data_IF_665881165387
#
_entry.id   IF_665881165387
#
_cell.length_a   1.000
_cell.length_b   1.000
_cell.length_c   1.000
_cell.angle_alpha   90.00
_cell.angle_beta   90.00
_cell.angle_gamma   90.00
#
_symmetry.space_group_name_H-M   'P 1'
#
loop_
_entity.id
_entity.type
_entity.pdbx_description
1 polymer ?
#
# COMPACT_ATOMS: atom_id res chain seq x y z
N UNK A 1 18.58 0.73 1.07
CA UNK A 1 17.81 1.57 0.49
C UNK A 1 17.31 1.34 -1.30
N UNK A 2 18.37 0.65 -1.55
CA UNK A 2 17.91 0.15 -3.11
C UNK A 2 16.43 -0.59 -3.39
N UNK A 3 15.65 -1.75 -3.03
CA UNK A 3 14.79 -2.43 -2.70
C UNK A 3 13.81 -0.93 -2.54
N UNK A 4 13.76 -0.51 -1.66
CA UNK A 4 12.51 0.54 -1.28
C UNK A 4 13.17 1.61 -3.07
N UNK A 5 13.87 2.01 -3.57
CA UNK A 5 13.91 2.90 -4.80
C UNK A 5 12.92 2.25 -5.56
N UNK A 6 13.70 1.11 -5.70
CA UNK A 6 13.41 0.42 -6.66
C UNK A 6 11.74 -0.33 -6.94
N UNK A 7 11.36 -0.35 -5.90
CA UNK A 7 9.76 -0.83 -5.67
C UNK A 7 8.76 0.69 -5.54
N UNK A 8 9.60 1.58 -5.01
CA UNK A 8 8.69 3.11 -5.22
C UNK A 8 9.34 3.76 -6.76
N UNK A 9 9.79 3.45 -7.28
CA UNK A 9 10.39 3.84 -8.85
C UNK A 9 9.09 2.95 -9.88
N UNK A 10 9.09 1.59 -9.01
CA UNK A 10 7.67 0.85 -10.23
C UNK A 10 6.51 1.29 -10.46
N UNK A 11 5.88 1.21 -8.89
CA UNK A 11 4.85 2.00 -8.71
C UNK A 11 4.40 3.47 -9.19
N UNK A 12 5.28 3.87 -9.35
CA UNK A 12 5.17 5.55 -9.79
C UNK A 12 5.05 5.39 -11.33
N UNK A 13 6.31 5.00 -11.85
CA UNK A 13 6.27 5.19 -13.51
C UNK A 13 5.29 4.20 -13.86
N UNK A 14 5.02 2.88 -13.45
CA UNK A 14 3.83 1.81 -13.86
C UNK A 14 2.69 2.80 -14.13
N UNK A 15 2.05 3.80 -12.97
CA UNK A 15 1.11 4.65 -12.80
C UNK A 15 0.94 5.67 -13.72
N UNK A 16 2.09 6.58 -14.03
CA UNK A 16 2.90 8.03 -14.69
C UNK A 16 2.50 7.19 -16.13
N UNK A 17 3.20 6.33 -16.38
CA UNK A 17 3.11 5.49 -17.72
C UNK A 17 1.98 5.40 -18.51
N UNK A 18 1.50 4.18 -17.83
CA UNK A 18 0.02 3.85 -18.57
C UNK A 18 -0.93 4.97 -18.35
N UNK A 19 -0.73 5.52 -17.28
CA UNK A 19 -1.57 7.24 -17.72
C UNK A 19 -1.52 7.98 -18.53
N UNK A 20 -0.36 8.19 -18.98
CA UNK A 20 -0.24 8.68 -20.24
C UNK A 20 -0.44 7.93 -21.59
N UNK A 21 0.01 6.74 -21.30
CA UNK A 21 -0.03 6.22 -22.59
C UNK A 21 -1.72 5.69 -22.67
N UNK A 22 -2.50 5.72 -21.37
CA UNK A 22 -3.90 5.63 -21.69
C UNK A 22 -4.71 6.76 -22.49
N UNK A 23 -4.03 7.88 -22.20
CA UNK A 23 -4.74 9.05 -22.78
C UNK A 23 -4.19 9.14 -24.23
N UNK A 24 -3.43 9.11 -24.78
CA UNK A 24 -2.67 8.82 -26.02
C UNK A 24 -4.04 7.52 -26.52
N UNK A 25 -3.88 6.53 -26.07
CA UNK A 25 -4.80 5.42 -26.45
C UNK A 25 -6.13 5.81 -26.12
N UNK A 26 -6.67 6.42 -25.65
CA UNK A 26 -8.26 6.74 -25.67
C UNK A 26 -8.81 5.83 -24.48
N UNK A 27 -8.03 5.24 -23.34
CA UNK A 27 -8.26 4.77 -22.30
C UNK A 27 -7.29 3.31 -22.04
N UNK A 28 -7.44 2.86 -21.00
CA UNK A 28 -6.73 1.32 -20.00
C UNK A 28 -7.22 0.45 -20.88
N UNK A 29 -6.49 0.12 -21.44
CA UNK A 29 -6.56 -1.69 -21.96
C UNK A 29 -5.65 -2.10 -21.91
N UNK A 30 -5.60 -3.83 -22.07
CA UNK A 30 -4.32 -4.91 -21.59
C UNK A 30 -3.35 -4.77 -22.02
N UNK A 31 -3.10 -3.96 -23.72
CA UNK A 31 -1.76 -4.00 -23.87
C UNK A 31 -1.12 -2.58 -23.67
N UNK A 32 -1.98 -1.97 -23.04
CA UNK A 32 -1.49 -0.24 -22.19
C UNK A 32 -1.03 -0.56 -20.53
N UNK A 33 -1.35 -1.64 -20.08
CA UNK A 33 -1.14 -2.16 -18.67
C UNK A 33 0.15 -3.32 -18.48
N UNK A 34 0.26 -3.56 -19.92
CA UNK A 34 1.84 -4.68 -20.20
C UNK A 34 2.44 -3.69 -20.39
N UNK A 35 2.48 -2.80 -21.53
CA UNK A 35 3.57 -1.97 -21.97
C UNK A 35 4.05 -1.11 -20.51
N UNK A 36 2.91 -0.72 -19.41
CA UNK A 36 3.40 0.40 -18.54
C UNK A 36 4.07 -0.63 -17.34
N UNK A 37 4.20 -1.69 -16.86
CA UNK A 37 4.67 -2.53 -16.10
C UNK A 37 5.39 -3.18 -16.61
N UNK A 38 6.01 -3.13 -17.85
CA UNK A 38 7.08 -3.54 -18.59
C UNK A 38 7.99 -1.87 -18.47
N UNK A 39 7.72 -1.01 -19.06
CA UNK A 39 8.59 -0.12 -18.81
C UNK A 39 8.72 0.39 -17.24
N UNK A 40 7.68 0.33 -16.47
CA UNK A 40 8.20 0.31 -15.01
C UNK A 40 9.31 -0.73 -14.73
N UNK A 41 9.12 -2.18 -14.45
CA UNK A 41 10.13 -2.92 -14.53
C UNK A 41 11.71 -3.15 -14.88
N UNK A 42 11.46 -1.74 -15.93
CA UNK A 42 12.97 -1.11 -16.42
C UNK A 42 13.51 -0.34 -15.59
N UNK A 43 12.63 0.62 -15.24
CA UNK A 43 13.08 1.51 -14.14
C UNK A 43 13.13 1.44 -12.92
N UNK A 44 12.40 0.22 -12.70
CA UNK A 44 12.87 0.12 -10.92
C UNK A 44 14.10 -0.68 -11.12
N UNK A 45 14.21 -1.66 -12.07
CA UNK A 45 15.56 -2.15 -12.19
C UNK A 45 16.96 -0.95 -12.07
N UNK A 46 16.72 0.03 -12.77
CA UNK A 46 17.56 1.22 -13.30
C UNK A 46 18.00 1.99 -12.03
N UNK A 47 16.81 2.09 -11.28
CA UNK A 47 16.88 2.86 -10.05
C UNK A 47 17.32 1.95 -9.18
N UNK A 48 17.30 0.59 -9.20
CA UNK A 48 17.82 -0.52 -8.06
C UNK A 48 19.29 -0.08 -8.15
N UNK A 49 19.59 -0.42 -9.07
CA UNK A 49 20.96 -0.60 -9.70
C UNK A 49 22.17 1.03 -9.14
N UNK A 50 21.20 2.07 -9.82
CA UNK A 50 21.63 3.12 -9.91
C UNK A 50 21.75 3.77 -8.07
N UNK A 51 20.94 3.24 -7.23
CA UNK A 51 20.91 3.75 -5.51
C UNK A 51 21.84 2.90 -4.93
N UNK A 52 22.77 3.75 -4.22
CA UNK A 52 24.16 3.17 -3.65
C UNK A 52 23.47 3.21 -2.27
N UNK A 53 23.72 2.20 -1.49
CA UNK A 53 23.53 1.69 -0.12
C UNK A 53 24.81 2.83 0.44
N UNK A 54 24.56 3.80 1.35
CA UNK A 54 25.79 4.15 2.06
C UNK A 54 26.28 3.26 2.70
N UNK A 55 27.85 2.84 2.23
CA UNK A 55 28.37 2.18 3.27
C UNK A 55 28.48 2.57 4.73
N UNK A 56 27.93 1.40 5.62
CA UNK A 56 27.88 1.23 7.14
C UNK A 56 28.90 2.19 7.61
N UNK A 57 29.24 3.56 7.87
CA UNK A 57 30.21 3.63 8.67
C UNK A 57 30.27 3.09 9.63
N UNK A 58 29.70 2.65 10.54
CA UNK A 58 28.83 1.88 11.33
C UNK A 58 29.84 0.12 11.59
N UNK A 59 29.94 -0.12 10.30
CA UNK A 59 30.30 -1.54 9.95
C UNK A 59 31.82 -1.37 10.31
N UNK A 60 32.46 -0.25 10.54
CA UNK A 60 33.58 0.02 10.83
C UNK A 60 34.12 0.01 12.52
N UNK A 61 32.67 0.75 13.13
CA UNK A 61 33.01 1.09 14.87
C UNK A 61 31.89 -0.36 15.58
N UNK A 62 32.05 -1.10 14.69
CA UNK A 62 30.50 -2.05 15.45
C UNK A 62 31.41 -3.48 15.49
N UNK A 63 33.13 -3.28 15.04
CA UNK A 63 33.31 -4.95 15.38
C UNK A 63 34.41 -4.54 16.56
N UNK A 64 34.29 -3.82 17.68
CA UNK A 64 34.62 -4.08 18.61
C UNK A 64 33.25 -3.97 20.20
N UNK A 65 32.23 -4.24 19.51
CA UNK A 65 30.90 -4.54 20.50
C UNK A 65 30.27 -5.63 20.45
N UNK A 66 30.74 -7.24 20.72
CA UNK A 66 30.05 -8.17 19.99
C UNK A 66 29.34 -8.88 20.95
N UNK A 67 29.28 -8.33 22.02
CA UNK A 67 28.17 -8.90 23.13
C UNK A 67 27.06 -7.99 23.52
N UNK A 68 26.90 -6.80 23.21
CA UNK A 68 26.03 -5.49 23.92
C UNK A 68 25.21 -5.75 21.93
N UNK A 69 25.36 -6.20 21.63
CA UNK A 69 24.76 -6.24 20.10
C UNK A 69 23.36 -7.11 19.83
N UNK A 70 23.27 -7.96 20.61
CA UNK A 70 22.26 -8.95 20.32
C UNK A 70 20.92 -8.64 21.07
N UNK A 71 20.90 -7.71 22.06
CA UNK A 71 19.87 -7.33 22.94
C UNK A 71 19.22 -6.21 22.12
N UNK A 72 20.08 -5.47 21.62
CA UNK A 72 19.55 -4.01 21.16
C UNK A 72 18.71 -4.52 19.98
N UNK A 73 18.46 -5.52 18.96
CA UNK A 73 17.87 -5.26 18.18
C UNK A 73 16.31 -6.13 18.77
N UNK A 74 16.11 -6.42 20.18
CA UNK A 74 14.81 -7.46 20.22
C UNK A 74 13.92 -6.46 20.10
N UNK A 75 14.16 -4.91 20.80
CA UNK A 75 12.67 -3.86 20.81
C UNK A 75 12.41 -3.72 19.42
N UNK A 76 12.82 -3.38 18.42
CA UNK A 76 13.16 -3.38 16.93
C UNK A 76 12.20 -4.74 16.40
N UNK A 77 12.48 -5.94 16.71
CA UNK A 77 11.78 -7.03 16.12
C UNK A 77 10.60 -7.18 16.72
N UNK A 78 10.07 -6.89 18.06
CA UNK A 78 8.72 -6.68 18.35
C UNK A 78 7.86 -5.89 17.73
N UNK A 79 8.68 -4.72 17.45
CA UNK A 79 7.73 -3.39 17.06
C UNK A 79 7.19 -3.91 15.41
N UNK A 80 8.21 -4.69 14.99
CA UNK A 80 7.95 -5.18 14.14
C UNK A 80 6.82 -6.49 14.03
N UNK A 81 6.84 -7.02 14.50
CA UNK A 81 5.91 -8.23 14.73
C UNK A 81 4.58 -7.57 15.21
N UNK A 82 4.58 -6.64 15.85
CA UNK A 82 3.35 -5.88 16.37
C UNK A 82 2.61 -5.23 15.24
N UNK A 83 3.70 -4.37 14.37
CA UNK A 83 3.57 -3.77 12.58
C UNK A 83 2.62 -4.80 11.66
N UNK A 84 3.59 -5.69 11.72
CA UNK A 84 3.15 -7.41 10.80
C UNK A 84 1.68 -7.73 11.13
N UNK A 85 1.28 -8.23 12.43
CA UNK A 85 0.27 -8.47 12.99
C UNK A 85 -1.44 -6.85 12.60
N UNK A 86 -0.41 -5.71 12.76
CA UNK A 86 -1.48 -4.62 12.33
C UNK A 86 -1.87 -4.68 10.65
N UNK A 87 -0.70 -4.65 10.14
CA UNK A 87 -0.93 -4.83 8.88
C UNK A 87 -1.59 -6.14 7.68
N UNK A 88 -1.25 -7.11 8.26
CA UNK A 88 -1.91 -8.54 7.92
C UNK A 88 -3.56 -8.50 8.60
N UNK A 89 -3.85 -7.73 9.57
CA UNK A 89 -4.92 -7.65 10.20
C UNK A 89 -5.90 -7.15 9.53
N UNK A 90 -5.23 -5.51 8.82
CA UNK A 90 -5.43 -4.64 8.08
C UNK A 90 -6.04 -4.66 6.71
N UNK A 91 -5.25 -5.52 6.18
CA UNK A 91 -5.18 -5.60 4.57
C UNK A 91 -5.80 -6.97 4.23
N UNK A 92 -5.64 -7.78 4.92
CA UNK A 92 -5.64 -9.38 4.54
C UNK A 92 -7.66 -9.74 4.74
N UNK A 93 -8.02 -8.83 5.69
CA UNK A 93 -9.66 -8.53 6.09
C UNK A 93 -9.91 -6.72 5.23
N UNK A 94 -9.03 -6.48 4.61
CA UNK A 94 -9.60 -4.91 3.75
C UNK A 94 -10.75 -5.11 3.34
N UNK A 95 -11.09 -6.49 2.14
CA UNK A 95 -12.00 -6.44 1.26
C UNK A 95 -12.21 -7.96 1.39
N UNK A 96 -13.87 -8.77 1.75
CA UNK A 96 -13.71 -10.15 1.78
C UNK A 96 -15.01 -10.45 1.36
N UNK A 97 -15.36 -11.75 0.46
CA UNK A 97 -16.46 -11.96 0.41
C UNK A 97 -17.28 -12.93 1.26
N UNK A 98 -18.04 -12.46 1.86
CA UNK A 98 -19.11 -13.18 2.61
C UNK A 98 -20.13 -13.74 2.06
N UNK A 99 -20.53 -14.90 1.58
CA UNK A 99 -21.67 -15.77 0.60
C UNK A 99 -21.53 -14.91 -0.95
N UNK A 100 -22.79 -13.89 -0.98
CA UNK A 100 -22.87 -13.19 -1.82
C UNK A 100 -22.65 -11.86 -1.81
N UNK A 101 -22.21 -11.30 -0.55
CA UNK A 101 -21.89 -10.24 -0.15
C UNK A 101 -20.33 -9.57 0.09
N UNK A 102 -19.53 -8.43 -0.74
CA UNK A 102 -19.21 -7.82 -0.46
C UNK A 102 -18.71 -7.26 0.90
N UNK A 103 -17.76 -7.47 2.08
CA UNK A 103 -17.87 -7.08 3.39
C UNK A 103 -16.15 -6.53 3.80
N UNK A 104 -16.16 -5.44 4.33
CA UNK A 104 -15.16 -4.22 5.04
C UNK A 104 -14.60 -4.43 6.32
N UNK A 105 -14.67 -5.42 7.69
CA UNK A 105 -14.26 -4.73 8.37
C UNK A 105 -14.70 -3.76 9.11
N UNK A 106 -13.89 -2.72 8.64
CA UNK A 106 -13.91 -1.45 9.59
C UNK A 106 -14.81 -0.46 8.96
N UNK A 107 -16.29 -0.02 10.28
CA UNK A 107 -17.31 0.84 9.22
C UNK A 107 -17.35 2.31 8.95
N UNK A 108 -16.33 3.20 9.22
CA UNK A 108 -15.16 4.24 9.00
C UNK A 108 -14.51 4.14 7.98
N UNK A 109 -14.10 2.67 7.15
CA UNK A 109 -13.69 2.91 5.91
C UNK A 109 -14.91 2.28 5.20
N UNK A 110 -15.81 2.20 5.36
CA UNK A 110 -17.18 1.75 4.22
C UNK A 110 -17.32 2.72 3.10
N UNK A 111 -17.19 3.96 3.42
CA UNK A 111 -17.60 5.01 2.22
C UNK A 111 -15.91 5.10 1.36
N UNK A 112 -14.93 4.89 1.83
CA UNK A 112 -13.75 5.56 1.56
C UNK A 112 -12.75 4.23 0.32
N UNK A 113 -13.73 3.26 0.92
CA UNK A 113 -13.42 1.79 0.47
C UNK A 113 -14.00 1.86 -0.87
N UNK A 114 -15.40 2.00 -1.05
CA UNK A 114 -16.33 2.00 -1.79
C UNK A 114 -15.96 2.65 -3.35
N UNK A 115 -15.46 3.81 -2.38
CA UNK A 115 -15.05 5.50 -3.87
C UNK A 115 -13.51 4.61 -4.29
N UNK A 116 -12.75 3.65 -3.47
CA UNK A 116 -11.53 3.33 -4.30
C UNK A 116 -11.76 2.33 -5.34
N UNK A 117 -12.80 1.53 -4.81
CA UNK A 117 -13.21 0.28 -5.39
C UNK A 117 -13.88 0.63 -6.93
N UNK A 118 -14.70 1.38 -6.89
CA UNK A 118 -15.16 2.65 -8.18
C UNK A 118 -13.81 3.19 -8.88
N UNK A 119 -13.33 3.95 -8.72
CA UNK A 119 -12.30 4.17 -9.34
C UNK A 119 -11.50 3.27 -10.22
N UNK A 120 -10.87 2.16 -9.29
CA UNK A 120 -10.04 1.14 -9.61
C UNK A 120 -10.87 0.37 -11.12
N UNK A 121 -12.06 -0.57 -10.58
CA UNK A 121 -13.33 -0.51 -11.54
C UNK A 121 -13.34 0.31 -12.56
N UNK A 122 -13.91 1.94 -12.55
CA UNK A 122 -14.02 2.44 -13.91
C UNK A 122 -12.38 2.69 -14.72
N UNK A 123 -11.30 2.71 -14.00
CA UNK A 123 -10.21 3.01 -15.15
C UNK A 123 -10.26 1.40 -15.96
N UNK A 124 -10.29 0.41 -15.14
CA UNK A 124 -9.80 -0.75 -15.72
C UNK A 124 -10.99 -1.41 -16.60
N UNK A 125 -12.51 -0.42 -16.67
CA UNK A 125 -13.42 -0.68 -17.81
C UNK A 125 -12.92 -0.14 -19.06
N UNK A 126 -11.60 0.88 -18.89
CA UNK A 126 -11.36 1.50 -20.15
C UNK A 126 -11.51 2.70 -20.33
N UNK A 127 -12.49 3.44 -19.80
CA UNK A 127 -12.79 5.03 -20.03
C UNK A 127 -11.20 5.61 -20.47
N UNK A 128 -12.44 6.67 -21.42
CA UNK A 128 -11.46 7.56 -21.99
C UNK A 128 -10.92 8.60 -20.91
N UNK A 129 -9.62 8.49 -21.17
CA UNK A 129 -8.47 8.98 -19.73
C UNK A 129 -8.29 10.85 -20.71
N UNK A 130 -8.34 11.77 -19.63
CA UNK A 130 -9.27 12.05 -18.28
C UNK A 130 -10.62 11.66 -17.97
N UNK A 131 -11.12 10.70 -17.29
CA UNK A 131 -11.94 10.47 -17.28
C UNK A 131 -13.25 11.34 -16.71
N UNK A 132 -14.66 11.12 -17.07
CA UNK A 132 -15.64 11.90 -16.14
C UNK A 132 -15.80 11.57 -15.01
N UNK A 133 -16.28 12.59 -13.67
CA UNK A 133 -16.23 11.86 -12.37
C UNK A 133 -17.77 10.86 -12.11
N UNK A 134 -16.98 9.62 -11.65
CA UNK A 134 -18.28 8.78 -11.84
C UNK A 134 -18.86 8.70 -10.56
N UNK A 135 -18.84 9.87 -9.84
CA UNK A 135 -20.11 10.07 -8.56
C UNK A 135 -20.03 11.33 -8.68
N UNK A 136 -19.90 12.68 -8.89
CA UNK A 136 -20.36 13.91 -8.92
C UNK A 136 -20.81 14.70 -10.40
N UNK A 137 -22.10 14.49 -10.58
CA UNK A 137 -22.95 15.21 -11.75
C UNK A 137 -22.25 16.40 -12.07
N UNK A 138 -21.90 17.04 -11.30
CA UNK A 138 -21.52 18.79 -11.23
C UNK A 138 -20.09 18.77 -11.34
N UNK A 139 -19.18 17.74 -11.69
CA UNK A 139 -17.61 17.64 -11.54
C UNK A 139 -17.44 17.19 -13.57
N UNK A 140 -17.11 17.54 -14.31
CA UNK A 140 -17.15 17.39 -15.50
C UNK A 140 -16.14 15.97 -15.89
N UNK A 141 -15.03 16.58 -14.87
CA UNK A 141 -13.77 15.50 -14.56
C UNK A 141 -13.46 15.03 -13.37
N UNK A 142 -12.76 13.83 -13.14
CA UNK A 142 -12.51 13.08 -11.99
C UNK A 142 -11.76 14.03 -11.63
N UNK A 143 -11.47 14.69 -10.36
CA UNK A 143 -10.69 15.44 -9.20
C UNK A 143 -9.73 14.62 -8.14
N UNK A 144 -10.07 13.15 -8.09
CA UNK A 144 -9.55 11.93 -7.32
C UNK A 144 -8.06 11.45 -7.87
N UNK A 145 -7.15 11.78 -6.71
CA UNK A 145 -6.16 11.49 -7.42
C UNK A 145 -5.96 10.02 -7.76
N UNK A 146 -5.77 10.06 -8.97
CA UNK A 146 -5.71 8.35 -9.63
C UNK A 146 -4.48 7.57 -9.15
N UNK A 147 -3.26 8.29 -8.87
CA UNK A 147 -2.42 7.39 -7.55
C UNK A 147 -2.36 5.82 -8.01
N UNK A 148 -3.13 4.90 -6.66
CA UNK A 148 -3.05 3.90 -6.19
C UNK A 148 -4.00 3.15 -6.80
N UNK A 149 -5.11 3.82 -7.11
CA UNK A 149 -6.23 3.45 -8.08
C UNK A 149 -6.19 3.22 -9.10
N UNK A 150 -5.66 4.20 -10.13
CA UNK A 150 -4.92 3.36 -11.69
C UNK A 150 -4.00 2.79 -11.05
N UNK A 151 -2.99 2.26 -10.30
CA UNK A 151 -1.93 1.41 -10.42
C UNK A 151 -2.70 -0.36 -9.77
N UNK A 152 -3.61 -0.19 -9.59
CA UNK A 152 -4.53 -1.37 -8.89
C UNK A 152 -5.52 -1.65 -10.41
N UNK A 153 -5.69 -0.03 -10.98
CA UNK A 153 -6.48 -1.23 -12.35
C UNK A 153 -5.50 -1.26 -13.42
N UNK A 154 -4.41 -0.76 -13.64
CA UNK A 154 -3.09 -1.90 -14.51
C UNK A 154 -3.10 -3.25 -13.73
N UNK A 155 -2.84 -3.66 -12.57
CA UNK A 155 -2.85 -4.95 -12.02
C UNK A 155 -4.14 -5.96 -12.56
N UNK A 156 -5.17 -5.18 -12.30
CA UNK A 156 -6.02 -5.74 -12.45
C UNK A 156 -6.56 -6.59 -14.12
N UNK A 157 -5.97 -5.34 -15.14
CA UNK A 157 -6.46 -5.30 -16.79
C UNK A 157 -5.12 -6.41 -17.07
N UNK A 158 -4.11 -6.99 -15.88
CA UNK A 158 -3.05 -7.42 -15.82
C UNK A 158 -3.48 -9.29 -15.18
N UNK A 159 -4.96 -8.88 -14.53
CA UNK A 159 -5.32 -10.28 -14.49
C UNK A 159 -5.00 -10.82 -13.07
N UNK A 160 -4.54 -9.39 -12.11
CA UNK A 160 -4.93 -10.09 -10.83
C UNK A 160 -5.86 -9.35 -10.21
N UNK A 161 -6.41 -10.43 -9.68
CA UNK A 161 -7.30 -10.33 -8.58
C UNK A 161 -7.71 -8.82 -7.95
N UNK A 162 -8.50 -8.47 -8.00
CA UNK A 162 -8.80 -7.10 -7.29
C UNK A 162 -8.42 -7.48 -5.71
N UNK A 163 -9.22 -8.10 -5.07
CA UNK A 163 -8.89 -8.18 -3.40
C UNK A 163 -7.48 -9.00 -3.49
N UNK A 164 -7.21 -9.47 -4.16
CA UNK A 164 -5.66 -10.07 -3.86
C UNK A 164 -4.32 -8.89 -4.04
N UNK A 165 -4.63 -7.92 -5.67
CA UNK A 165 -4.33 -6.48 -5.13
C UNK A 165 -3.66 -5.71 -4.32
N UNK A 166 -5.07 -5.85 -3.89
CA UNK A 166 -5.35 -4.46 -2.87
C UNK A 166 -4.73 -5.09 -1.45
N UNK A 167 -4.68 -6.41 -1.34
CA UNK A 167 -3.95 -7.18 -0.24
C UNK A 167 -2.83 -6.94 -0.31
N UNK A 168 -1.84 -7.48 -1.65
CA UNK A 168 -0.63 -7.35 -1.93
C UNK A 168 0.50 -5.99 -1.96
N UNK A 169 -0.36 -5.12 -2.81
CA UNK A 169 -0.08 -3.50 -2.71
C UNK A 169 -0.15 -2.87 -1.02
N UNK A 170 -1.24 -3.51 -0.36
CA UNK A 170 -0.88 -2.98 1.11
C UNK A 170 -0.38 -3.67 2.17
N UNK A 171 0.28 -4.88 1.89
CA UNK A 171 1.17 -5.11 2.90
C UNK A 171 2.75 -5.21 2.06
N UNK A 172 2.64 -4.83 0.79
CA UNK A 172 4.55 -4.63 0.73
C UNK A 172 4.31 -3.07 0.30
N UNK A 173 3.56 -2.03 0.69
CA UNK A 173 2.94 -0.29 1.06
C UNK A 173 3.65 -0.62 2.88
N UNK A 174 3.26 -1.35 3.30
CA UNK A 174 3.41 -1.56 5.17
C UNK A 174 4.79 -1.70 5.42
N UNK A 175 5.29 -2.95 4.53
CA UNK A 175 7.11 -2.94 4.63
C UNK A 175 8.02 -1.88 4.08
N UNK A 176 7.54 -1.76 3.21
CA UNK A 176 7.77 -0.08 3.10
C UNK A 176 7.89 1.05 3.96
N UNK A 177 6.81 1.19 4.46
CA UNK A 177 6.61 2.21 5.40
C UNK A 177 7.09 1.88 6.55
N UNK A 178 7.45 0.76 7.08
CA UNK A 178 7.79 0.47 8.46
C UNK A 178 8.96 0.59 8.29
N UNK A 179 9.82 0.10 7.01
CA UNK A 179 11.47 0.41 6.58
C UNK A 179 11.33 2.17 6.98
N UNK A 180 10.95 2.87 5.63
CA UNK A 180 11.03 3.82 6.03
C UNK A 180 11.18 4.41 7.16
N UNK A 181 10.19 4.18 8.35
CA UNK A 181 10.24 4.75 9.45
C UNK A 181 11.68 4.51 10.29
N UNK A 182 12.19 3.02 10.28
CA UNK A 182 13.39 2.42 10.80
C UNK A 182 14.57 3.25 10.44
N UNK A 183 14.56 3.82 8.77
CA UNK A 183 15.99 4.53 8.39
C UNK A 183 15.67 5.92 8.65
N UNK A 184 14.29 6.98 9.11
CA UNK A 184 14.42 8.11 9.85
C UNK A 184 14.73 7.87 11.03
N UNK A 185 13.78 7.45 12.12
CA UNK A 185 13.97 7.86 13.28
C UNK A 185 14.07 6.23 14.08
N UNK A 186 14.34 5.18 13.86
CA UNK A 186 14.91 4.01 14.80
C UNK A 186 13.61 3.06 14.82
N UNK A 187 13.44 2.69 16.54
CA UNK A 187 12.30 2.03 16.51
C UNK A 187 11.84 3.26 17.23
N UNK A 188 12.08 4.21 17.35
CA UNK A 188 11.43 5.38 18.14
C UNK A 188 10.08 5.87 17.44
N UNK A 189 10.41 6.21 16.10
CA UNK A 189 9.72 7.04 14.69
C UNK A 189 8.74 5.44 14.62
N UNK A 190 9.03 3.96 14.84
CA UNK A 190 7.52 2.97 14.36
C UNK A 190 7.18 3.00 15.48
N UNK A 191 7.60 3.12 16.92
CA UNK A 191 6.70 3.17 18.27
C UNK A 191 5.77 3.92 18.16
N UNK A 192 6.50 5.37 17.82
CA UNK A 192 5.45 6.38 17.29
C UNK A 192 4.26 6.32 16.68
N UNK A 193 4.73 5.94 15.40
CA UNK A 193 3.57 5.52 14.24
C UNK A 193 2.66 4.25 14.63
N UNK A 194 2.87 3.04 15.37
CA UNK A 194 2.35 2.10 15.72
C UNK A 194 1.00 2.72 16.85
N UNK A 195 1.64 3.72 18.21
CA UNK A 195 1.08 4.03 18.98
C UNK A 195 0.31 5.22 19.05
N UNK A 196 0.51 6.11 17.69
CA UNK A 196 -0.18 7.47 17.52
C UNK A 196 -1.10 8.11 18.03
N UNK A 197 -2.17 6.39 17.58
CA UNK A 197 -3.65 6.41 18.22
C UNK A 197 -4.30 6.42 19.67
N UNK A 198 -3.07 6.98 20.33
CA UNK A 198 -3.21 6.80 22.07
C UNK A 198 -3.65 5.78 22.52
N UNK A 199 -4.96 5.77 23.27
CA UNK A 199 -5.59 4.80 24.20
C UNK A 199 -6.72 4.30 23.62
N UNK A 200 -7.12 4.56 22.46
CA UNK A 200 -8.46 4.22 21.73
C UNK A 200 -7.80 2.26 20.97
N UNK A 201 -6.60 2.31 20.53
CA UNK A 201 -5.99 1.22 20.21
C UNK A 201 -6.02 0.24 21.46
N UNK A 202 -6.16 0.75 22.60
CA UNK A 202 -5.96 -0.54 23.92
C UNK A 202 -6.82 -0.57 24.57
N UNK A 203 -8.25 -0.28 23.74
CA UNK A 203 -9.65 -0.29 24.13
C UNK A 203 -10.20 -1.92 24.18
N UNK A 204 -9.45 -2.82 23.59
CA UNK A 204 -9.68 -3.96 23.28
C UNK A 204 -9.62 -4.26 25.22
N UNK A 205 -8.19 -4.35 25.79
CA UNK A 205 -7.74 -4.83 26.96
C UNK A 205 -8.92 -3.83 28.15
N UNK A 206 -9.83 -3.60 27.56
CA UNK A 206 -10.54 -2.80 28.71
C UNK A 206 -11.86 -3.94 29.04
N UNK A 207 -11.85 -4.77 27.84
CA UNK A 207 -13.37 -5.55 27.55
C UNK A 207 -12.74 -6.85 26.95
N UNK A 208 -11.53 -7.22 26.39
CA UNK A 208 -11.45 -8.20 25.82
C UNK A 208 -12.08 -8.60 24.88
N UNK A 209 -13.37 -8.15 24.37
CA UNK A 209 -13.79 -8.23 23.17
C UNK A 209 -13.67 -7.94 22.02
N UNK A 210 -13.80 -8.26 21.20
CA UNK A 210 -13.27 -7.96 19.48
C UNK A 210 -14.74 -7.38 19.25
N UNK A 211 -14.89 -6.45 19.15
CA UNK A 211 -16.43 -5.82 18.40
C UNK A 211 -15.87 -5.88 16.73
N UNK A 212 -16.80 -6.34 16.20
CA UNK A 212 -17.34 -6.56 15.13
C UNK A 212 -18.13 -5.56 14.82
N UNK A 213 -17.92 -4.26 14.30
CA UNK A 213 -18.74 -3.02 13.66
C UNK A 213 -19.71 -3.41 12.50
N UNK A 214 -19.85 -4.26 11.73
CA UNK A 214 -20.59 -4.65 10.46
C UNK A 214 -21.84 -5.38 11.19
N UNK A 215 -21.89 -5.86 12.83
CA UNK A 215 -22.91 -6.51 12.75
C UNK A 215 -24.11 -4.62 12.84
N UNK A 216 -24.86 -4.72 12.15
CA UNK A 216 -25.75 -3.64 13.04
C UNK A 216 -27.18 -4.48 13.09
N UNK A 217 -27.07 -5.76 13.48
CA UNK A 217 -28.00 -6.32 13.99
C UNK A 217 -27.82 -6.98 15.15
N UNK A 218 -27.97 -6.47 16.77
CA UNK A 218 -28.58 -7.14 17.51
C UNK A 218 -29.26 -6.03 18.76
#
# INVERSE_FOLDING_TARGET
MKWLSGGLTFVNFATISGLLIGMLTGGLSTPVAFAALILAAAFALLAYLGTSDPKSEADALDRDTSKASKYRNLPIWILAGFFAIFAVRSFCWLLFIDGTELKIQSPVNLGDLGLHLTHIKFFANGVRLWPSNPIYVVSDHLRYPAGIDFFNALLLKANVDLIRGLVWVGLLASVATFYAFYRWGGGFAIAGFLFNGGLAGFQFLRNFKFVDYQDVNN
#
